data_IF_899125861108
#
_entry.id   IF_899125861108
#
_cell.length_a   1.000
_cell.length_b   1.000
_cell.length_c   1.000
_cell.angle_alpha   90.00
_cell.angle_beta   90.00
_cell.angle_gamma   90.00
#
_symmetry.space_group_name_H-M   'P 1'
#
loop_
_entity.id
_entity.type
_entity.pdbx_description
1 polymer ?
#
# COMPACT_ATOMS: atom_id res chain seq x y z
N UNK A 1 11.15 -8.99 24.05
CA UNK A 1 11.64 -8.55 22.94
C UNK A 1 11.02 -9.54 21.62
N UNK A 2 10.71 -10.81 21.68
CA UNK A 2 10.72 -11.81 20.80
C UNK A 2 9.33 -11.68 20.28
N UNK A 3 8.20 -11.48 20.90
CA UNK A 3 6.60 -11.14 20.42
C UNK A 3 6.29 -10.21 19.15
N UNK A 4 7.44 -9.19 19.04
CA UNK A 4 7.08 -8.30 18.53
C UNK A 4 7.11 -8.97 16.72
N UNK A 5 7.74 -10.43 16.94
CA UNK A 5 7.86 -10.96 15.48
C UNK A 5 6.74 -11.55 14.53
N UNK A 6 5.32 -11.57 15.53
CA UNK A 6 4.30 -11.71 15.36
C UNK A 6 3.08 -10.91 14.91
N UNK A 7 4.04 -9.43 15.41
CA UNK A 7 3.00 -8.61 14.07
C UNK A 7 3.71 -8.51 12.66
N UNK A 8 5.03 -9.38 12.41
CA UNK A 8 5.47 -9.47 10.87
C UNK A 8 4.31 -10.50 10.42
N UNK A 9 3.92 -11.03 10.95
CA UNK A 9 2.31 -12.14 10.53
C UNK A 9 1.54 -11.93 9.79
N UNK A 10 0.98 -10.14 10.77
CA UNK A 10 -0.23 -9.66 10.16
C UNK A 10 0.17 -8.74 8.26
N UNK A 11 1.07 -8.77 7.92
CA UNK A 11 1.30 -8.63 6.58
C UNK A 11 1.14 -9.84 5.35
N UNK A 12 1.85 -10.86 6.01
CA UNK A 12 1.39 -11.79 5.10
C UNK A 12 0.29 -12.72 5.31
N UNK A 13 -0.01 -12.55 6.72
CA UNK A 13 -0.77 -13.54 7.48
C UNK A 13 -0.88 -14.86 7.41
N UNK A 14 0.64 -15.06 7.97
CA UNK A 14 1.14 -16.39 7.89
C UNK A 14 0.54 -16.90 9.75
N UNK A 15 0.00 -18.12 10.23
CA UNK A 15 -0.59 -18.61 10.90
C UNK A 15 -0.23 -20.14 11.15
N UNK A 16 0.74 -20.12 12.36
CA UNK A 16 1.23 -21.38 12.79
C UNK A 16 -0.19 -22.12 14.31
N UNK A 17 -0.74 -23.25 14.20
CA UNK A 17 -1.66 -23.04 15.31
C UNK A 17 -0.62 -23.35 16.82
N UNK A 18 0.73 -23.41 16.55
CA UNK A 18 1.40 -24.16 17.69
C UNK A 18 1.83 -22.64 18.45
N UNK A 19 1.68 -21.58 17.52
CA UNK A 19 1.77 -20.64 18.37
C UNK A 19 0.70 -19.24 18.84
N UNK A 20 -0.08 -19.88 19.11
CA UNK A 20 -1.33 -19.74 19.69
C UNK A 20 -1.45 -19.10 20.73
N UNK A 21 -0.73 -19.82 21.86
CA UNK A 21 -0.87 -19.62 23.48
C UNK A 21 0.01 -18.30 23.27
N UNK A 22 0.95 -18.24 22.51
CA UNK A 22 1.80 -16.85 22.71
C UNK A 22 1.23 -15.55 22.19
N UNK A 23 0.53 -15.98 20.83
CA UNK A 23 -0.08 -15.09 20.33
C UNK A 23 -1.24 -14.54 21.25
N UNK A 24 -2.07 -14.76 21.29
CA UNK A 24 -2.98 -14.50 22.74
C UNK A 24 -2.68 -14.26 23.70
N UNK A 25 -1.54 -14.76 24.56
CA UNK A 25 -0.85 -13.76 25.30
C UNK A 25 -0.12 -12.36 24.93
N UNK A 26 0.33 -12.14 24.07
CA UNK A 26 0.87 -11.09 23.30
C UNK A 26 -0.31 -9.97 23.01
N UNK A 27 -1.60 -10.66 22.59
CA UNK A 27 -2.67 -9.52 21.73
C UNK A 27 -3.35 -9.07 23.27
N UNK A 28 -3.08 -10.27 24.49
CA UNK A 28 -3.54 -9.71 25.48
C UNK A 28 -3.12 -7.99 26.20
N UNK A 29 -1.84 -8.23 25.80
CA UNK A 29 -0.60 -7.32 26.14
C UNK A 29 -1.28 -6.05 26.05
N UNK A 30 -1.39 -6.20 24.28
CA UNK A 30 -1.36 -4.73 23.43
C UNK A 30 -2.98 -4.45 24.02
N UNK A 31 -3.91 -5.09 24.21
CA UNK A 31 -5.28 -5.01 24.72
C UNK A 31 -5.18 -3.75 25.93
N UNK A 32 -4.70 -5.06 26.72
CA UNK A 32 -4.48 -3.91 27.91
C UNK A 32 -3.79 -2.50 28.42
N UNK A 33 -2.66 -2.87 27.58
CA UNK A 33 -1.96 -1.15 26.78
C UNK A 33 -2.86 -0.32 26.28
N UNK A 34 -4.25 -0.69 25.39
CA UNK A 34 -4.83 -0.28 24.54
C UNK A 34 -4.34 0.31 23.89
N UNK A 35 -3.26 -0.39 23.45
CA UNK A 35 -2.55 -0.09 21.71
C UNK A 35 -3.46 -0.72 20.51
N UNK A 36 -3.40 0.07 19.65
CA UNK A 36 -4.23 -0.21 18.42
C UNK A 36 -2.76 -0.48 17.21
N UNK A 37 -3.18 -1.89 16.29
CA UNK A 37 -2.19 -2.61 16.04
C UNK A 37 -1.91 -1.44 14.75
N UNK A 38 -2.94 -0.79 14.07
CA UNK A 38 -2.82 0.05 13.07
C UNK A 38 -1.57 1.38 13.48
N UNK A 39 -1.67 1.86 14.96
CA UNK A 39 -0.31 2.66 15.24
C UNK A 39 1.07 2.10 15.85
N UNK A 40 0.31 0.68 16.30
CA UNK A 40 2.17 0.14 16.54
C UNK A 40 2.49 -0.06 15.18
N UNK A 41 2.18 -0.88 14.10
CA UNK A 41 2.25 -1.20 12.87
C UNK A 41 3.30 0.08 12.26
N UNK A 42 2.71 1.56 12.75
CA UNK A 42 2.96 2.84 11.77
C UNK A 42 4.23 3.39 12.64
N UNK A 43 4.12 3.10 13.85
CA UNK A 43 5.20 3.52 15.26
C UNK A 43 6.53 2.75 15.06
N UNK A 44 6.48 1.14 14.40
CA UNK A 44 7.58 0.51 14.28
C UNK A 44 8.26 0.23 12.81
N UNK A 45 7.57 1.81 12.05
CA UNK A 45 8.00 1.52 10.55
C UNK A 45 8.98 3.00 10.82
N UNK A 46 10.35 2.65 10.06
CA UNK A 46 11.59 3.69 9.75
C UNK A 46 10.84 4.84 9.27
N UNK A 47 11.26 6.07 9.83
CA UNK A 47 10.60 7.23 9.31
C UNK A 47 11.52 7.39 8.34
N UNK A 48 10.61 8.26 7.26
CA UNK A 48 10.97 8.99 5.66
C UNK A 48 12.65 9.47 6.10
N UNK A 49 12.45 10.37 7.13
CA UNK A 49 13.85 11.08 7.50
C UNK A 49 15.08 10.18 7.43
N UNK A 50 14.65 9.61 8.00
CA UNK A 50 16.13 8.31 8.47
C UNK A 50 16.61 7.45 7.46
N UNK A 51 15.67 7.13 6.50
CA UNK A 51 15.61 5.87 5.49
C UNK A 51 15.96 6.86 4.01
N UNK A 52 15.46 8.31 3.47
CA UNK A 52 15.93 8.84 2.55
C UNK A 52 17.07 9.73 2.47
N UNK A 53 18.19 9.58 2.73
CA UNK A 53 19.41 10.70 2.70
C UNK A 53 19.55 11.54 1.80
N UNK A 54 19.42 11.22 0.84
CA UNK A 54 19.30 12.15 -0.75
C UNK A 54 18.82 12.33 -1.46
N UNK A 55 18.02 13.34 -2.01
CA UNK A 55 16.94 13.41 -3.20
C UNK A 55 17.00 14.63 -4.07
N UNK A 56 17.21 14.25 -5.33
CA UNK A 56 17.08 15.32 -6.42
C UNK A 56 15.46 15.07 -7.27
N UNK A 57 15.44 16.40 -7.42
CA UNK A 57 14.00 16.52 -8.06
C UNK A 57 14.29 17.10 -9.63
N UNK A 58 14.49 16.81 -10.68
CA UNK A 58 14.88 17.64 -11.93
C UNK A 58 16.31 18.38 -12.20
N UNK A 59 17.30 17.10 -11.24
CA UNK A 59 18.39 17.68 -11.34
C UNK A 59 18.97 18.88 -10.19
N UNK A 60 18.14 18.91 -9.56
CA UNK A 60 18.05 20.17 -8.27
C UNK A 60 17.69 19.06 -6.82
N UNK A 61 19.06 19.45 -6.13
CA UNK A 61 19.22 18.87 -4.91
C UNK A 61 17.10 19.35 -4.13
N UNK A 62 16.81 18.59 -3.02
CA UNK A 62 15.68 18.74 -2.60
C UNK A 62 15.96 18.18 -1.25
N UNK A 63 14.99 19.09 -0.76
CA UNK A 63 14.71 18.07 1.52
C UNK A 63 13.96 17.04 0.67
N UNK A 64 14.22 15.86 1.27
CA UNK A 64 13.38 14.84 1.19
C UNK A 64 11.91 14.54 1.88
N UNK A 65 11.91 15.21 3.01
CA UNK A 65 10.74 15.31 3.72
C UNK A 65 9.35 16.23 3.34
N UNK A 66 10.30 17.08 2.22
CA UNK A 66 9.49 17.96 1.71
C UNK A 66 8.74 16.96 0.33
N UNK A 67 8.73 16.11 -0.30
CA UNK A 67 8.83 15.77 -1.41
C UNK A 67 8.42 14.25 -1.28
N UNK A 68 8.43 13.53 -0.28
CA UNK A 68 8.31 12.52 0.04
C UNK A 68 7.19 12.17 1.56
N UNK A 69 6.58 10.97 1.63
CA UNK A 69 5.42 11.06 2.46
C UNK A 69 5.29 9.69 3.08
N UNK A 70 4.93 9.40 4.43
CA UNK A 70 4.81 8.24 5.31
C UNK A 70 3.35 8.48 5.15
N UNK A 71 3.18 6.83 3.99
CA UNK A 71 1.94 7.10 3.61
C UNK A 71 1.37 5.30 3.77
N UNK A 72 0.15 4.99 3.90
CA UNK A 72 -0.39 3.43 4.13
C UNK A 72 -0.69 2.74 2.55
N UNK A 73 0.20 1.56 2.42
CA UNK A 73 -0.04 0.67 1.04
C UNK A 73 -0.11 -0.97 1.12
N UNK A 74 -0.20 -1.24 0.07
CA UNK A 74 -0.34 -3.08 0.20
C UNK A 74 0.25 -3.20 1.19
N UNK A 75 2.28 -2.75 1.07
CA UNK A 75 2.94 -3.36 1.75
C UNK A 75 3.26 -3.06 3.35
N UNK A 76 2.24 -2.14 3.63
CA UNK A 76 2.58 -1.14 4.70
C UNK A 76 2.91 -0.09 5.11
N UNK A 77 3.05 1.15 6.00
CA UNK A 77 3.21 2.05 5.57
C UNK A 77 4.90 2.54 4.88
N UNK A 78 4.53 3.47 3.75
CA UNK A 78 6.24 3.79 2.96
C UNK A 78 6.20 4.93 2.72
N UNK A 79 7.60 5.33 1.93
CA UNK A 79 7.89 6.69 1.68
C UNK A 79 7.08 7.09 0.27
N UNK A 80 6.31 7.40 0.31
CA UNK A 80 5.46 7.49 -1.28
C UNK A 80 6.36 8.86 -1.77
N UNK A 81 6.31 9.10 -3.25
CA UNK A 81 6.65 10.66 -3.99
C UNK A 81 5.28 10.77 -5.07
N UNK A 82 5.12 12.19 -4.64
CA UNK A 82 3.61 12.16 -6.12
C UNK A 82 2.61 11.40 -5.41
N UNK A 83 2.03 11.45 -4.38
CA UNK A 83 0.79 10.74 -4.55
C UNK A 83 -0.05 10.89 -3.63
N UNK A 84 -1.26 11.60 -4.41
CA UNK A 84 -1.96 12.49 -3.85
C UNK A 84 -3.64 11.96 -3.42
N UNK A 85 -3.84 10.92 -3.48
CA UNK A 85 -5.03 10.04 -3.29
C UNK A 85 -5.61 10.92 -1.67
N UNK A 86 -6.68 11.28 -1.53
CA UNK A 86 -6.92 11.80 -0.20
C UNK A 86 -7.82 10.30 0.56
N UNK A 87 -6.62 9.92 1.58
CA UNK A 87 -7.47 8.83 2.48
C UNK A 87 -7.76 9.49 4.13
N UNK A 88 -8.84 9.08 4.86
CA UNK A 88 -8.83 9.30 6.49
C UNK A 88 -7.56 9.96 7.37
N UNK A 89 -6.39 8.91 6.66
CA UNK A 89 -5.17 9.54 7.29
C UNK A 89 -4.26 11.04 7.55
N UNK A 90 -5.26 11.55 6.22
CA UNK A 90 -4.57 12.78 5.22
C UNK A 90 -5.75 13.82 5.25
N UNK A 91 -6.58 13.86 5.41
CA UNK A 91 -7.63 15.24 5.85
C UNK A 91 -7.14 16.44 6.45
N UNK A 92 -6.01 16.15 6.99
CA UNK A 92 -5.34 17.20 7.81
C UNK A 92 -4.43 17.86 7.23
N UNK A 93 -3.73 16.61 6.05
CA UNK A 93 -2.42 17.49 5.99
C UNK A 93 -2.46 17.99 4.49
N UNK A 94 -3.33 18.27 3.81
CA UNK A 94 -3.70 19.00 2.79
C UNK A 94 -2.98 19.88 2.01
N UNK A 95 -2.80 20.82 2.98
CA UNK A 95 -1.87 22.21 2.66
C UNK A 95 -0.63 22.16 2.46
N UNK A 96 -0.02 21.65 2.36
CA UNK A 96 1.64 21.47 2.38
C UNK A 96 2.50 21.02 1.53
N UNK A 97 1.96 20.72 0.64
CA UNK A 97 2.27 20.04 -0.54
C UNK A 97 1.74 20.77 -1.93
N UNK A 98 3.12 20.99 -2.87
CA UNK A 98 3.18 21.18 -4.48
C UNK A 98 3.17 19.86 -5.17
N UNK A 99 1.78 20.42 -5.93
CA UNK A 99 1.37 19.32 -7.05
C UNK A 99 2.85 19.24 -7.76
N UNK A 100 3.51 18.20 -8.14
CA UNK A 100 4.92 18.17 -8.67
C UNK A 100 4.70 18.26 -10.06
N UNK A 101 5.16 18.77 -11.10
CA UNK A 101 5.05 18.68 -12.62
C UNK A 101 6.10 17.82 -12.87
N UNK A 102 5.42 16.64 -14.20
CA UNK A 102 6.87 16.08 -14.85
C UNK A 102 7.85 16.75 -14.79
N UNK A 103 9.38 15.43 -14.81
CA UNK A 103 10.31 16.43 -15.38
C UNK A 103 10.53 16.05 -16.34
N UNK A 104 11.85 16.61 -17.50
CA UNK A 104 11.77 16.35 -18.91
C UNK A 104 12.83 14.74 -19.13
N UNK A 105 12.15 14.41 -20.10
CA UNK A 105 12.85 12.71 -20.25
C UNK A 105 14.61 12.92 -20.10
N UNK A 106 15.45 11.74 -19.87
CA UNK A 106 16.72 12.15 -18.84
C UNK A 106 16.89 11.84 -17.60
N UNK A 107 17.98 10.69 -17.22
CA UNK A 107 18.28 10.09 -15.53
C UNK A 107 18.32 11.05 -14.86
N UNK A 108 18.56 12.57 -15.36
CA UNK A 108 19.27 14.01 -14.75
C UNK A 108 17.89 14.61 -14.34
N UNK A 109 17.07 14.28 -15.08
CA UNK A 109 15.74 15.12 -15.10
C UNK A 109 14.16 14.53 -14.26
N UNK A 110 14.82 13.39 -13.88
CA UNK A 110 13.64 12.33 -12.69
C UNK A 110 13.76 12.85 -11.44
N UNK A 111 13.56 11.47 -10.34
CA UNK A 111 13.61 11.56 -9.03
C UNK A 111 14.96 10.65 -9.21
N UNK A 112 16.04 11.46 -8.28
CA UNK A 112 17.16 10.80 -7.84
C UNK A 112 16.95 10.58 -6.50
N UNK A 113 16.86 9.49 -5.43
CA UNK A 113 17.49 9.15 -4.44
C UNK A 113 18.49 8.17 -3.93
N UNK A 114 19.10 8.32 -2.98
CA UNK A 114 19.72 7.65 -2.25
C UNK A 114 19.21 7.30 -0.99
N UNK A 115 19.49 5.83 -0.59
CA UNK A 115 18.44 5.58 0.46
C UNK A 115 19.34 4.81 1.47
N UNK A 116 19.01 4.97 2.76
CA UNK A 116 19.87 4.51 4.27
C UNK A 116 19.46 3.11 4.28
N UNK A 117 19.77 1.77 3.82
CA UNK A 117 19.78 0.43 4.27
C UNK A 117 20.65 -0.20 5.67
N UNK A 118 19.26 0.08 6.39
CA UNK A 118 19.94 -0.75 7.94
C UNK A 118 19.89 -2.23 7.78
N UNK A 119 20.49 -3.05 7.12
CA UNK A 119 19.83 -4.04 7.32
C UNK A 119 20.31 -5.10 8.33
N UNK A 120 20.27 -4.44 9.52
CA UNK A 120 21.02 -5.28 10.85
C UNK A 120 19.29 -4.56 11.90
N UNK A 121 18.72 -3.43 11.47
CA UNK A 121 17.53 -3.58 12.07
C UNK A 121 16.24 -4.08 11.25
N UNK A 122 16.80 -4.99 10.21
CA UNK A 122 15.22 -5.91 9.44
C UNK A 122 14.85 -6.78 10.71
N UNK A 123 13.66 -7.02 11.44
CA UNK A 123 13.02 -7.29 12.51
C UNK A 123 12.37 -8.24 11.77
N UNK A 124 11.59 -7.77 10.88
CA UNK A 124 10.51 -8.59 10.12
C UNK A 124 10.88 -8.48 8.50
N UNK A 125 11.29 -9.35 7.31
CA UNK A 125 11.29 -8.96 5.91
C UNK A 125 10.13 -9.50 5.37
N UNK A 126 9.30 -8.88 5.04
CA UNK A 126 8.59 -9.54 4.55
C UNK A 126 8.63 -9.58 2.40
N UNK A 127 10.06 -9.74 2.17
CA UNK A 127 10.60 -10.24 1.24
C UNK A 127 11.88 -10.83 1.39
N UNK A 128 12.05 -12.18 1.05
CA UNK A 128 13.43 -12.76 1.10
C UNK A 128 14.39 -12.03 0.45
N UNK A 129 14.52 -10.78 0.18
CA UNK A 129 15.71 -10.37 -0.38
C UNK A 129 16.22 -8.89 0.46
N UNK A 130 17.42 -9.06 0.75
CA UNK A 130 17.92 -7.77 0.70
C UNK A 130 17.73 -6.60 -0.28
N UNK A 131 17.99 -5.00 0.79
CA UNK A 131 17.65 -3.62 -0.21
C UNK A 131 16.16 -3.14 -0.26
N UNK A 132 15.90 -2.71 -1.38
CA UNK A 132 14.51 -1.41 -1.60
C UNK A 132 14.08 -2.06 -2.69
N UNK A 133 12.23 -2.44 -2.04
CA UNK A 133 11.52 -2.55 -2.59
C UNK A 133 10.89 -1.03 -3.38
N UNK A 134 11.43 -0.35 -4.78
CA UNK A 134 10.33 0.33 -5.25
C UNK A 134 9.14 -0.29 -6.22
N UNK A 135 8.19 0.62 -5.60
CA UNK A 135 7.11 0.63 -6.44
C UNK A 135 6.34 1.74 -6.93
N UNK A 136 5.80 1.24 -8.20
CA UNK A 136 5.37 2.60 -9.51
C UNK A 136 4.55 2.61 -9.67
N UNK A 137 2.97 3.47 -9.05
CA UNK A 137 1.85 3.42 -9.40
C UNK A 137 1.29 4.76 -9.93
N UNK A 138 -0.28 4.81 -10.54
CA UNK A 138 -1.18 5.71 -11.17
C UNK A 138 -0.89 6.49 -8.94
N UNK A 139 -0.48 7.74 -9.62
CA UNK A 139 -1.06 8.47 -8.11
C UNK A 139 -2.31 9.05 -8.04
N UNK A 140 -3.42 8.43 -8.57
CA UNK A 140 -4.72 8.67 -8.12
C UNK A 140 -5.03 7.43 -7.21
N UNK A 141 -4.52 6.47 -7.53
CA UNK A 141 -4.61 4.72 -7.13
C UNK A 141 -4.01 4.99 -5.81
N UNK A 142 -4.68 3.56 -5.06
CA UNK A 142 -4.30 3.02 -4.35
C UNK A 142 -3.71 1.98 -4.48
N UNK A 143 -1.63 2.19 -3.86
CA UNK A 143 -0.66 1.12 -4.35
C UNK A 143 -1.07 -0.39 -4.04
N UNK A 144 -2.06 -0.96 -4.87
CA UNK A 144 -2.09 -2.23 -4.01
C UNK A 144 -1.88 -3.45 -5.41
N UNK A 145 -1.15 -4.07 -4.97
CA UNK A 145 -0.53 -5.40 -5.82
C UNK A 145 -1.18 -6.07 -6.28
N UNK A 146 -2.47 -6.66 -5.28
CA UNK A 146 -3.18 -7.61 -5.83
C UNK A 146 -4.17 -7.00 -7.48
N UNK A 147 -3.72 -5.79 -7.46
CA UNK A 147 -4.66 -5.44 -8.65
C UNK A 147 -3.84 -5.02 -9.64
N UNK A 148 -2.96 -5.50 -9.85
CA UNK A 148 -1.76 -5.42 -11.11
C UNK A 148 -1.58 -3.54 -11.60
N UNK A 149 -2.22 -3.01 -10.80
CA UNK A 149 -1.84 -1.88 -11.14
C UNK A 149 -0.77 -0.96 -10.98
N UNK A 150 0.08 -1.66 -10.05
CA UNK A 150 1.64 -1.47 -9.73
C UNK A 150 2.73 -2.22 -10.86
N UNK A 151 4.14 -1.41 -10.32
CA UNK A 151 5.30 -2.26 -11.11
C UNK A 151 6.22 -2.09 -10.30
N UNK A 152 6.75 -3.22 -9.74
CA UNK A 152 7.61 -3.48 -8.54
C UNK A 152 9.05 -3.99 -8.91
N UNK A 153 10.24 -3.21 -8.55
CA UNK A 153 11.37 -3.53 -8.45
C UNK A 153 12.26 -3.50 -7.25
N UNK A 154 12.89 -4.76 -7.20
CA UNK A 154 13.42 -5.08 -5.74
C UNK A 154 15.26 -4.27 -6.11
N UNK A 155 16.15 -3.71 -5.55
CA UNK A 155 17.02 -2.75 -5.58
C UNK A 155 18.06 -3.19 -4.74
N UNK A 156 18.81 -3.97 -5.45
CA UNK A 156 19.77 -4.44 -3.91
C UNK A 156 20.83 -3.31 -3.10
N UNK A 157 21.51 -3.72 -2.35
CA UNK A 157 22.18 -2.76 -1.56
C UNK A 157 23.34 -2.44 -2.21
N UNK A 158 23.90 -1.33 -1.93
CA UNK A 158 25.04 -0.97 -2.66
C UNK A 158 25.21 -0.73 -4.20
N UNK A 159 23.79 -0.92 -4.80
CA UNK A 159 23.84 -0.77 -5.94
C UNK A 159 22.96 0.69 -6.40
N UNK A 160 23.33 1.03 -7.95
CA UNK A 160 22.89 2.07 -8.43
C UNK A 160 21.86 1.82 -9.31
N UNK A 161 20.73 1.76 -9.34
CA UNK A 161 19.58 1.01 -10.36
C UNK A 161 18.68 2.17 -11.22
N UNK A 162 18.41 2.08 -12.35
CA UNK A 162 17.61 3.26 -13.19
C UNK A 162 16.40 2.40 -13.46
N UNK A 163 15.23 3.31 -13.30
CA UNK A 163 14.24 2.82 -13.57
C UNK A 163 13.19 3.66 -14.29
N UNK A 164 13.23 3.16 -15.35
CA UNK A 164 12.64 3.37 -16.52
C UNK A 164 11.17 3.61 -16.40
N UNK A 165 10.44 4.85 -16.48
CA UNK A 165 8.92 4.83 -16.37
C UNK A 165 8.27 4.96 -17.81
N UNK A 166 7.76 4.32 -18.47
CA UNK A 166 6.57 4.55 -19.59
C UNK A 166 5.66 4.29 -19.54
N UNK A 167 4.76 6.13 -19.55
CA UNK A 167 3.24 5.77 -19.25
C UNK A 167 2.22 5.43 -20.73
N UNK A 168 1.89 4.52 -20.62
CA UNK A 168 0.73 3.96 -21.60
C UNK A 168 -0.54 4.41 -20.81
N UNK A 169 -1.24 5.18 -21.97
CA UNK A 169 -2.45 5.44 -21.70
C UNK A 169 -3.62 4.50 -22.95
N UNK A 170 -4.63 4.05 -22.27
CA UNK A 170 -5.72 3.38 -22.93
C UNK A 170 -6.89 4.25 -22.64
N UNK A 171 -7.64 4.85 -23.30
CA UNK A 171 -8.86 5.73 -23.48
C UNK A 171 -10.16 5.60 -24.77
N UNK A 172 -11.03 4.97 -23.75
CA UNK A 172 -12.05 4.47 -25.00
C UNK A 172 -12.32 5.57 -25.25
N UNK A 173 -13.61 5.87 -26.53
CA UNK A 173 -13.86 6.74 -27.53
C UNK A 173 -15.00 7.18 -26.83
N UNK A 174 -15.50 8.79 -26.90
CA UNK A 174 -16.67 8.77 -25.67
C UNK A 174 -18.13 8.53 -26.59
N UNK A 175 -18.23 7.81 -27.61
CA UNK A 175 -19.79 6.94 -28.06
C UNK A 175 -19.78 5.87 -27.04
N UNK A 176 -18.87 5.19 -26.53
CA UNK A 176 -18.70 3.86 -26.09
C UNK A 176 -19.81 4.27 -24.34
N UNK A 177 -19.64 5.83 -24.11
CA UNK A 177 -20.66 6.08 -22.93
C UNK A 177 -21.83 5.78 -23.07
N UNK A 178 -22.22 6.34 -24.59
CA UNK A 178 -24.02 6.01 -24.71
C UNK A 178 -24.57 4.66 -24.57
N UNK A 179 -23.46 3.60 -24.40
CA UNK A 179 -23.98 2.62 -24.19
C UNK A 179 -24.22 2.06 -23.08
N UNK A 180 -25.25 1.21 -22.57
CA UNK A 180 -25.38 0.53 -21.28
C UNK A 180 -24.08 -0.67 -20.76
N UNK A 181 -24.27 0.01 -19.29
CA UNK A 181 -22.94 -0.84 -18.79
C UNK A 181 -22.69 -2.33 -18.69
N UNK A 182 -24.30 -2.46 -18.88
CA UNK A 182 -23.81 -4.08 -19.02
C UNK A 182 -23.93 -4.63 -20.68
N UNK A 183 -23.72 -3.68 -21.36
CA UNK A 183 -23.08 -3.98 -22.70
C UNK A 183 -21.59 -4.06 -23.25
N UNK A 184 -21.10 -2.51 -22.14
CA UNK A 184 -20.18 -2.63 -22.26
C UNK A 184 -18.99 -3.29 -21.25
N UNK A 185 -19.64 -3.55 -20.42
CA UNK A 185 -18.66 -4.20 -19.01
C UNK A 185 -17.66 -3.85 -18.48
N UNK A 186 -17.46 -2.28 -18.65
CA UNK A 186 -16.55 -1.26 -18.05
C UNK A 186 -17.71 -0.48 -17.19
N UNK A 187 -17.04 0.25 -16.21
CA UNK A 187 -17.41 1.67 -16.18
C UNK A 187 -16.05 2.43 -15.89
N UNK A 188 -17.02 3.89 -16.17
CA UNK A 188 -15.93 5.16 -16.58
C UNK A 188 -15.83 6.04 -15.01
N UNK A 189 -15.04 6.86 -14.66
CA UNK A 189 -14.99 7.31 -13.26
C UNK A 189 -15.80 8.12 -13.49
N UNK A 190 -16.75 8.77 -13.49
CA UNK A 190 -18.08 9.37 -13.14
C UNK A 190 -19.23 8.47 -12.48
N UNK A 191 -18.92 7.19 -13.06
CA UNK A 191 -20.49 6.33 -13.11
C UNK A 191 -20.40 5.55 -11.71
N UNK A 192 -19.15 5.26 -11.22
CA UNK A 192 -19.46 5.31 -10.00
C UNK A 192 -18.30 6.00 -8.81
N UNK A 193 -19.07 5.78 -7.79
CA UNK A 193 -17.71 6.30 -6.40
C UNK A 193 -17.48 5.02 -5.63
N UNK A 194 -16.37 5.22 -5.25
CA UNK A 194 -15.79 4.41 -4.28
C UNK A 194 -15.44 4.69 -3.16
N UNK A 195 -15.17 4.30 -2.21
CA UNK A 195 -15.34 4.50 -0.98
C UNK A 195 -13.97 5.87 -0.87
N UNK A 196 -13.11 5.36 -1.76
CA UNK A 196 -11.75 6.62 -2.08
C UNK A 196 -11.56 7.55 -2.70
N UNK A 197 -13.24 7.57 -3.36
CA UNK A 197 -13.11 8.64 -4.24
C UNK A 197 -13.72 8.87 -6.25
N UNK A 198 -12.90 8.77 -6.55
CA UNK A 198 -13.06 8.81 -8.21
C UNK A 198 -13.06 7.26 -8.33
N UNK A 199 -13.51 6.33 -9.38
CA UNK A 199 -13.67 5.71 -9.99
C UNK A 199 -11.90 4.98 -10.78
N UNK A 200 -11.61 3.82 -9.97
CA UNK A 200 -10.85 2.83 -10.60
C UNK A 200 -10.62 1.48 -10.65
N UNK A 201 -9.79 0.84 -11.34
CA UNK A 201 -10.25 -0.74 -11.38
C UNK A 201 -9.47 -0.78 -9.87
N UNK A 202 -7.91 -0.33 -10.01
CA UNK A 202 -7.70 -0.83 -8.44
C UNK A 202 -8.24 -0.18 -7.06
N UNK A 203 -8.86 0.94 -6.97
CA UNK A 203 -9.88 1.33 -5.70
C UNK A 203 -10.61 0.57 -6.12
N UNK A 204 -11.42 -0.11 -6.54
CA UNK A 204 -13.03 -1.28 -6.91
C UNK A 204 -12.55 -2.63 -6.16
N UNK A 205 -10.86 -3.11 -6.49
CA UNK A 205 -10.23 -4.22 -5.93
C UNK A 205 -9.87 -4.26 -4.48
N UNK A 206 -9.46 -2.73 -4.17
CA UNK A 206 -9.57 -2.74 -2.64
C UNK A 206 -10.81 -2.92 -2.38
N UNK A 207 -12.02 -1.72 -2.76
CA UNK A 207 -13.15 -1.54 -1.81
C UNK A 207 -13.65 -2.98 -1.88
N UNK A 208 -13.68 -4.14 -2.72
CA UNK A 208 -14.33 -5.76 -2.89
C UNK A 208 -13.33 -6.09 -2.15
N UNK A 209 -12.19 -6.26 -1.71
CA UNK A 209 -11.14 -7.03 -0.69
C UNK A 209 -11.53 -6.51 0.32
N UNK A 210 -11.96 -5.59 1.00
CA UNK A 210 -11.88 -4.99 2.24
C UNK A 210 -13.45 -5.33 2.51
N UNK A 211 -14.53 -5.14 1.75
CA UNK A 211 -16.07 -5.89 1.74
C UNK A 211 -15.93 -7.20 2.29
N UNK A 212 -15.12 -8.46 1.75
CA UNK A 212 -14.82 -9.59 1.92
C UNK A 212 -14.22 -9.91 2.92
N UNK A 213 -13.23 -9.01 3.32
CA UNK A 213 -12.72 -9.47 4.89
C UNK A 213 -13.40 -9.07 5.95
N UNK A 214 -14.37 -8.22 5.84
CA UNK A 214 -15.76 -7.26 6.41
C UNK A 214 -16.48 -8.95 6.69
N UNK A 215 -16.62 -9.14 5.66
CA UNK A 215 -17.77 -9.83 5.16
C UNK A 215 -17.41 -11.80 5.75
N UNK A 216 -16.40 -11.99 5.78
CA UNK A 216 -16.05 -13.27 6.29
C UNK A 216 -14.73 -12.98 7.72
N UNK A 217 -14.37 -12.31 7.89
CA UNK A 217 -13.15 -12.16 9.47
C UNK A 217 -14.11 -10.98 10.11
N UNK A 218 -15.22 -10.07 9.97
CA UNK A 218 -15.40 -8.98 10.86
C UNK A 218 -14.38 -8.20 11.12
N UNK A 219 -13.33 -7.86 10.32
CA UNK A 219 -12.39 -7.26 10.67
C UNK A 219 -11.40 -6.73 9.39
N UNK A 220 -10.95 -5.58 9.16
CA UNK A 220 -10.22 -5.15 8.29
C UNK A 220 -8.73 -5.34 8.23
N UNK A 221 -7.68 -5.55 7.66
CA UNK A 221 -6.35 -5.75 7.71
C UNK A 221 -5.90 -4.21 7.59
N UNK A 222 -4.62 -4.19 7.99
CA UNK A 222 -4.46 -2.42 8.43
C UNK A 222 -4.15 -2.30 7.32
N UNK A 223 -3.07 -2.86 6.42
CA UNK A 223 -3.41 -2.25 5.00
C UNK A 223 -4.05 -1.93 4.13
N UNK A 224 -5.38 -2.09 4.44
CA UNK A 224 -6.46 -1.55 3.74
C UNK A 224 -6.70 0.03 4.37
N UNK A 225 -6.78 0.75 3.39
CA UNK A 225 -7.29 2.40 3.85
C UNK A 225 -9.05 1.97 4.23
N UNK A 226 -9.57 2.67 5.31
CA UNK A 226 -11.01 3.01 5.33
C UNK A 226 -11.31 4.00 6.12
N UNK A 227 -12.77 4.76 5.78
CA UNK A 227 -12.95 6.07 6.13
C UNK A 227 -14.33 6.14 7.32
N UNK A 228 -14.30 5.09 8.46
CA UNK A 228 -15.72 5.00 9.07
C UNK A 228 -15.06 3.85 10.26
N UNK A 229 -14.44 4.12 11.57
CA UNK A 229 -13.70 3.32 12.41
C UNK A 229 -14.13 1.65 11.95
N UNK A 230 -13.67 1.21 11.60
CA UNK A 230 -13.86 -0.71 11.49
C UNK A 230 -13.13 -0.63 12.42
N UNK A 231 -13.62 -2.44 12.53
CA UNK A 231 -12.64 -3.21 13.60
C UNK A 231 -11.35 -3.56 12.93
N UNK A 232 -10.10 -2.89 13.23
CA UNK A 232 -9.23 -3.33 12.78
C UNK A 232 -8.92 -4.76 12.56
N UNK A 233 -8.43 -5.47 12.40
CA UNK A 233 -8.01 -7.41 12.48
C UNK A 233 -6.64 -7.00 13.64
N UNK A 234 -6.88 -7.61 14.53
CA UNK A 234 -5.66 -8.48 15.44
C UNK A 234 -4.87 -9.21 15.23
N UNK A 235 -3.76 -10.01 16.22
CA UNK A 235 -3.32 -10.98 16.17
C UNK A 235 -4.26 -12.36 16.00
N UNK A 236 -5.39 -11.94 17.00
CA UNK A 236 -6.46 -12.76 16.91
C UNK A 236 -7.09 -13.36 15.71
N UNK A 237 -7.26 -12.08 14.46
CA UNK A 237 -7.71 -12.89 13.60
C UNK A 237 -6.55 -13.76 12.58
N UNK A 238 -5.38 -13.81 12.97
CA UNK A 238 -4.75 -14.54 12.04
C UNK A 238 -5.37 -15.81 11.61
N UNK A 239 -5.86 -16.56 12.17
CA UNK A 239 -6.50 -18.16 11.56
C UNK A 239 -7.49 -17.49 10.79
N UNK A 240 -8.40 -16.67 10.99
CA UNK A 240 -9.11 -16.15 10.03
C UNK A 240 -8.43 -15.81 8.80
N UNK A 241 -7.79 -14.95 8.92
CA UNK A 241 -7.04 -14.62 7.55
C UNK A 241 -6.05 -14.96 7.09
N UNK A 242 -5.71 -16.32 7.79
CA UNK A 242 -5.00 -16.80 6.95
C UNK A 242 -5.66 -18.09 6.24
N UNK A 243 -6.79 -18.29 6.61
CA UNK A 243 -7.84 -19.42 6.11
C UNK A 243 -8.51 -18.76 4.59
N UNK A 244 -8.65 -17.09 4.45
CA UNK A 244 -8.44 -16.59 3.11
C UNK A 244 -7.56 -15.60 2.80
N UNK A 245 -6.20 -16.19 3.07
CA UNK A 245 -5.16 -15.23 2.70
C UNK A 245 -5.33 -15.48 1.09
N UNK A 246 -5.68 -16.64 0.25
CA UNK A 246 -5.83 -16.51 -1.29
C UNK A 246 -7.27 -16.20 -1.73
N UNK A 247 -8.43 -15.83 -0.89
CA UNK A 247 -9.49 -15.42 -1.44
C UNK A 247 -9.57 -14.10 -1.60
N UNK A 248 -8.84 -12.79 -1.21
CA UNK A 248 -8.35 -11.40 -1.49
C UNK A 248 -7.79 -11.55 -2.74
N UNK A 249 -7.41 -12.18 -3.35
CA UNK A 249 -6.21 -12.23 -4.58
C UNK A 249 -6.99 -13.26 -5.53
N UNK A 250 -7.55 -13.67 -5.49
CA UNK A 250 -8.50 -14.58 -6.63
C UNK A 250 -9.78 -14.50 -6.47
N UNK A 251 -10.21 -13.47 -6.74
CA UNK A 251 -11.15 -13.35 -7.76
C UNK A 251 -11.27 -14.12 -9.10
N UNK A 252 -11.38 -15.04 -9.26
CA UNK A 252 -11.54 -15.99 -10.37
C UNK A 252 -13.08 -15.55 -11.24
N UNK A 253 -12.52 -13.94 -12.05
CA UNK A 253 -13.19 -13.70 -13.14
C UNK A 253 -13.57 -14.93 -13.67
N UNK A 254 -14.56 -15.45 -13.92
CA UNK A 254 -15.10 -16.69 -14.60
C UNK A 254 -15.63 -16.18 -15.52
N UNK A 255 -14.84 -16.39 -17.28
CA UNK A 255 -14.92 -15.79 -18.48
C UNK A 255 -15.88 -17.16 -18.49
N UNK A 256 -17.07 -17.14 -18.31
CA UNK A 256 -18.11 -18.14 -19.26
C UNK A 256 -18.81 -17.72 -20.59
N UNK A 257 -17.61 -18.06 -21.63
CA UNK A 257 -18.38 -17.94 -22.73
C UNK A 257 -19.39 -18.62 -23.07
#
# INVERSE_FOLDING_TARGET
MESIKFLGNLYDYSYDISDRGEIDYFQNILDGLQLKIREIMRNLTTPCEDFLKICHWKGVAVNCSKIFQLRRTFEGDCCTFNYFKITQDWWMRRDDFSNLTHGEPGTQNGLSVLVNDEPEDYYCTVISSMGINVQVFIPGDYPDKASGGLIESICDIGSENFLEVIPTTVAAVSDVMNHPVDKRQCLFEEEELTQFGVYSQSDCFVDCRMRSMMALCQCIPFTIPWSTDPTACTLRDLPCLNRYRGAGSAIRVIFVY
#
